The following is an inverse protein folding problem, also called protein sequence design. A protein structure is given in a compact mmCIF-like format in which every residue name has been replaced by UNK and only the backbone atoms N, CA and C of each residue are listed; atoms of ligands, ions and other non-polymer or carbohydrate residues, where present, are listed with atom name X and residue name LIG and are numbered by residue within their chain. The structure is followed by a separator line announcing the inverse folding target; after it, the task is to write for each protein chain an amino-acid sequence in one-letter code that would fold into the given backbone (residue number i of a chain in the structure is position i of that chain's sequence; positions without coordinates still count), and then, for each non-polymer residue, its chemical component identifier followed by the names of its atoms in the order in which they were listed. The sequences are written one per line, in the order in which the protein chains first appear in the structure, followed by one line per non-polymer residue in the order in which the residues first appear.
data_IF_988726084582
#
_entry.id   IF_988726084582
#
_cell.length_a   1.000
_cell.length_b   1.000
_cell.length_c   1.000
_cell.angle_alpha   90.00
_cell.angle_beta   90.00
_cell.angle_gamma   90.00
#
_symmetry.space_group_name_H-M   'P 1'
#
loop_
_entity.id
_entity.type
_entity.pdbx_description
1 polymer ?
#
# COMPACT_ATOMS: atom_id res chain seq x y z
N UNK A 1 -16.38 3.81 16.70
CA UNK A 1 -16.37 2.31 17.46
C UNK A 1 -15.62 1.92 17.84
N UNK A 2 -15.90 1.15 19.19
CA UNK A 2 -14.82 0.13 20.34
C UNK A 2 -14.35 -0.60 19.77
N UNK A 3 -13.35 -1.32 20.13
CA UNK A 3 -13.07 -2.66 19.64
C UNK A 3 -13.67 -3.82 19.89
N UNK A 4 -14.53 -4.09 20.69
CA UNK A 4 -15.79 -4.64 21.93
C UNK A 4 -16.71 -5.04 20.15
N UNK A 5 -17.00 -3.53 19.62
CA UNK A 5 -17.92 -3.70 18.51
C UNK A 5 -17.37 -4.58 17.21
N UNK A 6 -16.27 -3.94 17.15
CA UNK A 6 -15.40 -4.43 15.90
C UNK A 6 -15.26 -5.73 15.84
N UNK A 7 -15.09 -6.34 16.93
CA UNK A 7 -14.61 -7.86 16.93
C UNK A 7 -16.26 -8.02 16.83
N UNK A 8 -17.26 -7.81 17.29
CA UNK A 8 -19.25 -8.51 16.88
C UNK A 8 -19.13 -8.42 15.23
N UNK A 9 -18.80 -7.47 14.84
CA UNK A 9 -19.15 -7.05 13.52
C UNK A 9 -18.31 -8.20 12.63
N UNK A 10 -16.61 -8.37 13.14
CA UNK A 10 -16.01 -9.27 12.42
C UNK A 10 -16.44 -10.91 12.90
N UNK A 11 -17.07 -11.03 13.68
CA UNK A 11 -18.13 -12.34 13.57
C UNK A 11 -19.08 -12.15 13.25
N UNK A 12 -19.89 -11.50 13.05
CA UNK A 12 -21.26 -11.63 12.09
C UNK A 12 -20.89 -11.81 10.60
N UNK A 13 -19.53 -11.12 9.93
CA UNK A 13 -19.06 -10.99 8.44
C UNK A 13 -18.44 -11.89 8.67
N UNK A 14 -17.71 -13.09 9.43
CA UNK A 14 -17.57 -14.61 9.31
C UNK A 14 -18.85 -15.08 9.28
N UNK A 15 -20.00 -15.25 9.56
CA UNK A 15 -20.91 -16.12 9.69
C UNK A 15 -21.76 -15.49 8.56
N UNK A 16 -21.95 -14.61 7.70
CA UNK A 16 -21.96 -15.04 6.48
C UNK A 16 -22.03 -15.57 5.34
N UNK A 17 -20.70 -16.42 5.60
CA UNK A 17 -20.21 -16.59 4.20
C UNK A 17 -19.59 -16.33 3.04
N UNK A 18 -19.90 -16.54 2.46
CA UNK A 18 -19.35 -16.25 0.75
C UNK A 18 -20.24 -14.86 0.77
N UNK A 19 -19.79 -13.90 0.78
CA UNK A 19 -20.30 -12.25 -0.19
C UNK A 19 -19.99 -11.72 -1.15
N UNK A 20 -20.87 -11.53 -2.16
CA UNK A 20 -20.32 -10.65 -3.49
C UNK A 20 -19.77 -9.95 -3.29
N UNK A 21 -18.27 -9.56 -4.05
CA UNK A 21 -17.50 -8.72 -3.79
C UNK A 21 -18.79 -7.03 -4.58
N UNK A 22 -18.41 -6.21 -4.14
CA UNK A 22 -19.18 -5.27 -4.11
C UNK A 22 -18.75 -4.29 -6.04
N UNK A 23 -17.54 -4.27 -5.92
CA UNK A 23 -16.52 -3.87 -7.09
C UNK A 23 -15.58 -4.87 -7.81
N UNK A 24 -15.41 -4.99 -9.13
CA UNK A 24 -14.31 -5.28 -9.73
C UNK A 24 -13.08 -4.71 -9.68
N UNK A 25 -12.32 -6.04 -9.59
CA UNK A 25 -10.80 -6.01 -9.52
C UNK A 25 -10.36 -5.79 -8.09
N UNK A 26 -9.13 -5.11 -7.82
CA UNK A 26 -8.00 -5.78 -7.00
C UNK A 26 -8.62 -5.19 -5.75
N UNK A 27 -9.41 -3.71 -5.76
CA UNK A 27 -10.18 -3.35 -4.47
C UNK A 27 -10.88 -3.65 -3.71
N UNK A 28 -11.81 -5.21 -4.85
CA UNK A 28 -12.89 -5.08 -4.18
C UNK A 28 -12.73 -5.97 -3.03
N UNK A 29 -11.82 -6.42 -2.34
CA UNK A 29 -11.74 -7.00 -0.87
C UNK A 29 -11.77 -6.15 -0.16
N UNK A 30 -10.89 -4.77 0.53
CA UNK A 30 -10.83 -4.07 1.26
C UNK A 30 -11.93 -3.36 1.26
N UNK A 31 -12.70 -2.84 0.09
CA UNK A 31 -13.98 -2.22 0.36
C UNK A 31 -15.22 -2.98 0.90
N UNK A 32 -14.89 -4.00 0.58
CA UNK A 32 -16.07 -5.11 1.01
C UNK A 32 -15.49 -5.20 2.28
N UNK A 33 -14.53 -5.25 2.99
CA UNK A 33 -14.37 -5.56 4.26
C UNK A 33 -14.55 -3.87 5.02
N UNK A 34 -14.05 -2.85 4.69
CA UNK A 34 -14.44 -1.57 5.26
C UNK A 34 -16.05 -1.38 5.00
N UNK A 35 -16.76 -1.53 4.29
CA UNK A 35 -18.17 -1.30 4.21
C UNK A 35 -18.81 -2.32 5.37
N UNK A 36 -18.36 -3.70 5.21
CA UNK A 36 -18.92 -4.78 6.41
C UNK A 36 -18.54 -4.55 7.96
N UNK A 37 -18.02 -3.66 7.92
CA UNK A 37 -17.13 -3.04 8.77
C UNK A 37 -17.99 -1.46 9.99
N UNK A 38 -18.86 -1.26 8.83
CA UNK A 38 -19.64 0.23 8.34
C UNK A 38 -18.56 1.05 8.48
N UNK A 39 -17.35 1.23 7.96
CA UNK A 39 -17.00 1.95 7.58
C UNK A 39 -17.07 2.72 5.71
N UNK A 40 -17.26 4.11 5.57
CA UNK A 40 -17.43 5.01 4.27
C UNK A 40 -15.98 4.68 3.76
N UNK A 41 -16.00 4.83 2.63
CA UNK A 41 -14.61 5.23 1.67
C UNK A 41 -14.58 6.69 1.82
N UNK A 42 -13.26 7.21 2.46
CA UNK A 42 -12.85 8.35 2.71
C UNK A 42 -11.43 8.59 1.53
N UNK A 43 -11.34 9.36 1.30
CA UNK A 43 -9.80 10.04 0.94
C UNK A 43 -8.71 11.36 1.79
N UNK A 44 -9.44 11.47 3.32
CA UNK A 44 -9.09 11.82 4.40
C UNK A 44 -7.37 10.95 4.52
N UNK A 45 -6.16 11.11 4.71
CA UNK A 45 -4.96 10.37 4.35
C UNK A 45 -5.12 10.04 6.62
N UNK A 46 -6.11 9.64 7.61
CA UNK A 46 -6.05 9.81 8.80
C UNK A 46 -6.50 7.87 8.63
N UNK A 47 -6.46 7.11 9.84
CA UNK A 47 -6.55 5.85 9.98
C UNK A 47 -8.53 5.97 9.88
N UNK A 48 -8.92 4.49 9.51
CA UNK A 48 -10.29 4.62 9.27
C UNK A 48 -11.04 4.66 9.96
N UNK A 49 -11.09 4.13 11.18
CA UNK A 49 -12.02 3.84 12.43
C UNK A 49 -11.30 4.79 13.49
N UNK A 50 -12.62 6.09 13.35
CA UNK A 50 -12.37 7.13 14.43
C UNK A 50 -10.74 8.07 14.32
N UNK A 51 -10.20 7.99 13.71
CA UNK A 51 -8.87 8.21 13.00
C UNK A 51 -7.52 7.78 13.74
N UNK A 52 -7.90 6.00 14.65
CA UNK A 52 -6.77 5.46 15.13
C UNK A 52 -6.49 3.85 14.78
N UNK A 53 -7.19 3.50 13.85
CA UNK A 53 -6.96 1.98 13.73
C UNK A 53 -7.41 2.27 12.06
N UNK A 54 -6.80 1.34 11.40
CA UNK A 54 -6.31 1.41 9.51
C UNK A 54 -7.36 0.19 9.98
N UNK A 55 -7.95 0.04 8.25
CA UNK A 55 -8.47 -1.38 8.26
C UNK A 55 -7.65 -2.01 7.26
N UNK A 56 -7.70 -3.00 6.38
CA UNK A 56 -6.69 -3.76 5.65
C UNK A 56 -7.92 -5.31 5.43
N UNK A 57 -8.11 -5.32 4.55
CA UNK A 57 -9.21 -6.44 3.35
C UNK A 57 -7.80 -7.21 2.54
N UNK A 58 -7.69 -8.12 2.83
CA UNK A 58 -6.65 -8.88 1.91
C UNK A 58 -7.43 -10.34 1.39
N UNK A 59 -6.92 -10.72 0.31
CA UNK A 59 -7.12 -12.32 -0.04
C UNK A 59 -6.04 -13.20 0.62
N UNK A 60 -6.75 -13.83 1.12
CA UNK A 60 -5.76 -15.35 1.62
C UNK A 60 -4.73 -16.01 0.82
N UNK A 61 -4.00 -16.11 0.71
CA UNK A 61 -2.40 -17.17 -0.45
C UNK A 61 -2.65 -16.16 -1.14
N UNK A 62 -2.47 -15.12 -1.49
CA UNK A 62 -2.19 -13.91 -1.98
C UNK A 62 -1.47 -13.48 -1.38
N UNK A 63 -0.17 -13.37 -1.73
CA UNK A 63 1.19 -12.67 -0.86
C UNK A 63 0.94 -11.27 -1.82
N UNK A 64 0.41 -10.32 -1.69
CA UNK A 64 -0.51 -9.31 -2.29
C UNK A 64 0.53 -8.26 -1.49
N UNK A 65 0.92 -7.02 -2.11
CA UNK A 65 1.12 -5.86 -1.27
C UNK A 65 0.16 -5.14 -0.73
N UNK A 66 0.50 -4.68 0.10
CA UNK A 66 -0.09 -4.27 1.29
C UNK A 66 0.32 -2.43 0.78
N UNK A 67 -0.64 -1.55 0.70
CA UNK A 67 0.16 -0.46 0.71
C UNK A 67 -0.57 -0.02 2.23
N UNK A 68 0.88 0.58 2.78
CA UNK A 68 1.09 1.42 3.89
C UNK A 68 0.60 3.07 3.79
N UNK A 69 1.53 3.99 3.04
CA UNK A 69 0.48 4.97 2.89
C UNK A 69 1.13 5.17 1.17
N UNK A 70 1.03 6.35 0.78
CA UNK A 70 1.11 7.48 -0.18
C UNK A 70 1.76 8.61 -0.10
N UNK A 71 3.09 8.94 -0.80
CA UNK A 71 3.50 9.92 -0.43
C UNK A 71 4.28 10.78 -1.72
N UNK A 72 4.14 12.08 -1.91
CA UNK A 72 4.29 12.32 -3.17
C UNK A 72 5.22 14.05 -3.11
N UNK A 73 4.80 14.35 -2.10
CA UNK A 73 4.68 16.33 -1.67
C UNK A 73 6.31 16.52 -1.74
N UNK A 74 6.74 17.61 -2.97
CA UNK A 74 8.15 18.17 -3.46
C UNK A 74 9.31 17.22 -2.70
N UNK A 75 8.95 16.12 -3.62
CA UNK A 75 10.16 15.00 -3.58
C UNK A 75 10.22 14.65 -4.84
N UNK A 76 10.03 15.37 -6.16
CA UNK A 76 10.88 14.64 -7.08
C UNK A 76 11.41 16.08 -7.53
N UNK A 77 12.45 15.44 -7.95
CA UNK A 77 14.42 16.66 -8.26
C UNK A 77 13.67 16.66 -10.07
N UNK A 78 12.98 15.81 -10.61
CA UNK A 78 13.18 15.82 -11.98
C UNK A 78 11.71 16.39 -12.43
N UNK A 79 11.25 16.89 -13.58
CA UNK A 79 9.39 16.53 -13.96
C UNK A 79 9.45 15.46 -13.69
N UNK A 80 7.74 14.83 -13.67
CA UNK A 80 7.32 13.80 -13.58
C UNK A 80 7.23 13.14 -14.95
N UNK A 81 6.80 14.60 -15.77
CA UNK A 81 6.91 14.45 -17.40
C UNK A 81 7.79 13.60 -17.95
N UNK A 82 9.08 14.07 -17.90
CA UNK A 82 10.07 14.00 -18.27
C UNK A 82 10.69 12.18 -17.86
N UNK A 83 10.64 12.06 -16.33
CA UNK A 83 10.48 10.88 -15.66
C UNK A 83 9.91 9.74 -16.92
N UNK A 84 7.54 9.85 -16.93
CA UNK A 84 7.00 9.08 -17.75
C UNK A 84 7.46 9.29 -19.30
N UNK A 85 8.34 10.16 -20.04
CA UNK A 85 8.65 9.97 -21.53
C UNK A 85 9.35 9.45 -21.46
N UNK A 86 10.97 9.25 -20.42
CA UNK A 86 12.41 8.39 -20.87
C UNK A 86 11.97 7.32 -20.06
N UNK A 87 11.32 6.73 -18.94
CA UNK A 87 11.25 5.66 -18.32
C UNK A 87 9.77 4.75 -18.37
N UNK A 88 8.72 5.42 -19.14
CA UNK A 88 7.44 4.64 -19.12
C UNK A 88 7.42 3.69 -20.52
N UNK A 89 6.36 3.27 -20.20
CA UNK A 89 6.06 2.77 -21.55
C UNK A 89 4.61 2.74 -21.91
N UNK A 90 3.96 2.49 -23.16
CA UNK A 90 2.30 2.02 -23.53
C UNK A 90 1.22 1.52 -22.48
N UNK A 91 0.90 1.82 -21.66
CA UNK A 91 -0.70 0.81 -20.96
C UNK A 91 -1.30 -0.04 -22.01
N UNK A 92 -2.08 -0.90 -21.48
CA UNK A 92 -3.13 -1.43 -22.38
C UNK A 92 -4.79 -0.38 -22.51
N UNK A 93 -4.35 0.69 -22.32
CA UNK A 93 -5.30 1.82 -22.75
C UNK A 93 -4.51 2.53 -24.00
N UNK A 94 -2.87 2.62 -24.09
CA UNK A 94 -2.45 3.07 -25.13
C UNK A 94 -2.00 4.80 -24.31
N UNK A 95 -2.08 4.69 -23.08
CA UNK A 95 -1.35 5.67 -22.51
C UNK A 95 -0.33 5.11 -22.05
N UNK A 96 0.70 7.04 -22.09
CA UNK A 96 2.09 6.83 -22.17
C UNK A 96 2.07 6.73 -20.39
N UNK A 97 2.63 5.75 -19.92
CA UNK A 97 2.71 5.75 -18.16
C UNK A 97 4.11 5.02 -17.38
N UNK A 98 3.62 5.28 -16.21
CA UNK A 98 5.09 4.90 -15.17
C UNK A 98 4.26 4.08 -14.01
N UNK A 99 4.15 2.84 -14.26
CA UNK A 99 3.54 1.65 -13.70
C UNK A 99 4.58 0.87 -13.14
N UNK A 100 5.34 1.39 -11.85
CA UNK A 100 6.49 0.44 -11.65
C UNK A 100 7.07 0.70 -9.98
N UNK A 101 6.81 -1.40 -9.57
CA UNK A 101 7.54 -1.05 -8.23
C UNK A 101 8.90 -1.11 -8.38
N UNK A 102 9.79 -0.45 -7.28
CA UNK A 102 10.82 -0.32 -6.98
C UNK A 102 11.47 -1.26 -5.88
N UNK A 103 12.74 -1.10 -5.63
CA UNK A 103 13.41 -2.49 -4.49
C UNK A 103 14.80 -1.75 -4.41
N UNK A 104 15.42 -1.90 -3.13
CA UNK A 104 16.51 -1.43 -3.21
C UNK A 104 17.33 -2.36 -3.18
N UNK A 105 17.35 -3.46 -3.76
CA UNK A 105 18.23 -4.81 -4.04
C UNK A 105 18.81 -4.94 -5.43
N UNK A 106 17.90 -4.12 -6.46
CA UNK A 106 18.46 -4.20 -7.70
C UNK A 106 17.43 -3.34 -8.82
N UNK A 107 18.13 -2.98 -9.96
CA UNK A 107 17.11 -2.14 -10.64
C UNK A 107 16.42 -3.31 -11.44
N UNK A 108 14.97 -2.32 -11.54
CA UNK A 108 13.84 -3.42 -12.06
C UNK A 108 13.99 -3.07 -13.43
N UNK A 109 12.81 -3.48 -13.89
CA UNK A 109 12.70 -3.59 -16.13
C UNK A 109 12.91 -2.78 -16.46
N UNK A 110 12.47 -1.33 -15.75
CA UNK A 110 12.61 -0.28 -16.28
C UNK A 110 13.96 0.25 -15.83
N UNK A 111 14.61 0.00 -15.20
CA UNK A 111 16.40 0.21 -14.78
C UNK A 111 15.99 1.06 -13.56
N UNK A 112 15.12 1.16 -12.69
CA UNK A 112 15.19 1.57 -11.58
C UNK A 112 15.43 1.22 -10.23
N UNK A 113 15.84 1.84 -9.18
CA UNK A 113 16.14 1.33 -7.76
C UNK A 113 15.87 2.19 -7.04
N UNK A 114 15.69 1.83 -5.87
CA UNK A 114 16.26 2.70 -4.41
C UNK A 114 17.52 2.48 -3.95
N UNK A 115 17.83 3.81 -3.21
CA UNK A 115 18.75 3.88 -2.75
C UNK A 115 18.69 4.33 -1.01
N UNK A 116 19.60 3.88 0.00
CA UNK A 116 19.13 4.67 1.05
C UNK A 116 20.78 5.43 1.23
N UNK A 117 20.43 6.59 1.54
CA UNK A 117 21.33 7.70 2.03
C UNK A 117 21.18 7.99 3.38
N UNK A 118 21.55 7.24 4.60
CA UNK A 118 21.91 6.89 5.91
C UNK A 118 22.22 8.42 6.56
N UNK A 119 23.73 9.11 5.60
CA UNK A 119 23.98 9.79 6.33
C UNK A 119 23.18 11.38 5.99
N UNK A 120 22.43 11.39 4.99
CA UNK A 120 21.29 12.20 4.98
C UNK A 120 20.17 12.35 5.45
N UNK A 121 19.87 11.19 5.99
CA UNK A 121 18.66 10.52 5.80
C UNK A 121 17.60 10.54 4.97
N UNK A 122 17.67 9.76 3.25
CA UNK A 122 16.98 9.70 2.62
C UNK A 122 17.06 8.34 2.37
N UNK A 123 15.90 8.33 1.22
CA UNK A 123 15.29 7.44 0.76
C UNK A 123 15.08 7.74 -1.17
N UNK A 124 16.21 7.53 -1.95
CA UNK A 124 16.34 7.59 -3.18
C UNK A 124 15.87 6.97 -4.14
N UNK A 125 15.30 7.33 -5.06
CA UNK A 125 14.95 6.85 -6.23
C UNK A 125 16.02 7.28 -7.77
N UNK A 126 16.49 6.15 -7.92
CA UNK A 126 17.64 5.78 -9.05
C UNK A 126 17.18 5.29 -10.18
N UNK A 127 17.85 5.81 -11.72
CA UNK A 127 17.89 4.80 -12.81
C UNK A 127 19.58 4.92 -12.93
N UNK A 128 20.09 2.90 -13.19
CA UNK A 128 21.02 2.60 -13.49
C UNK A 128 22.17 3.12 -14.44
N UNK A 129 21.32 4.28 -15.48
CA UNK A 129 22.08 5.12 -15.67
C UNK A 129 22.50 6.35 -16.05
N UNK A 130 21.56 6.26 -14.42
CA UNK A 130 21.74 7.95 -14.56
C UNK A 130 22.26 8.61 -13.30
N UNK A 131 23.17 9.35 -13.45
CA UNK A 131 24.27 10.36 -12.39
C UNK A 131 23.35 11.09 -10.98
N UNK A 132 22.14 11.55 -11.36
CA UNK A 132 21.27 12.19 -10.78
C UNK A 132 20.58 11.71 -10.05
N UNK A 133 19.81 11.85 -9.38
CA UNK A 133 18.40 11.74 -8.22
C UNK A 133 17.52 11.63 -8.70
N UNK A 134 16.48 11.08 -9.35
CA UNK A 134 15.05 11.23 -9.67
C UNK A 134 13.92 11.67 -9.45
N UNK A 135 14.33 11.40 -7.30
CA UNK A 135 13.37 11.80 -6.00
C UNK A 135 14.21 11.30 -5.15
N UNK A 136 13.76 11.91 -4.61
CA UNK A 136 14.44 11.95 -2.84
C UNK A 136 13.53 12.12 -1.71
N UNK A 137 13.12 11.29 -0.78
CA UNK A 137 12.33 11.49 0.35
C UNK A 137 13.13 11.41 1.86
N UNK A 138 12.53 12.46 2.21
CA UNK A 138 13.22 11.97 3.92
C UNK A 138 12.56 10.99 4.40
N UNK A 139 13.49 10.13 5.35
CA UNK A 139 13.65 8.99 6.12
C UNK A 139 12.54 9.44 7.36
N UNK A 140 13.09 10.43 7.96
CA UNK A 140 11.89 11.00 9.20
C UNK A 140 10.34 11.20 8.88
N UNK A 141 10.26 11.88 7.45
CA UNK A 141 9.22 12.07 6.76
C UNK A 141 8.44 10.98 7.00
N UNK A 142 9.19 9.87 6.21
CA UNK A 142 8.34 9.08 5.83
C UNK A 142 7.98 7.52 7.24
N UNK A 143 8.72 7.47 8.01
CA UNK A 143 8.35 7.34 9.59
C UNK A 143 7.65 7.96 9.62
N UNK A 144 7.28 9.07 9.64
CA UNK A 144 6.05 10.13 10.64
C UNK A 144 4.38 9.91 10.06
N UNK A 145 5.15 9.25 8.19
CA UNK A 145 3.72 9.37 7.90
C UNK A 145 3.29 7.64 7.99
N UNK A 146 4.01 6.75 8.04
CA UNK A 146 4.04 5.26 8.88
C UNK A 146 3.50 5.29 9.95
N UNK A 147 3.98 5.71 11.03
CA UNK A 147 3.53 6.00 12.22
C UNK A 147 1.87 6.84 12.76
N UNK A 148 1.96 7.84 11.53
CA UNK A 148 0.49 8.54 11.88
C UNK A 148 -0.78 7.49 10.91
N UNK A 149 -0.42 7.14 10.15
CA UNK A 149 -1.53 5.84 9.62
C UNK A 149 -1.33 4.45 10.02
N UNK A 150 -0.24 3.81 10.11
CA UNK A 150 -0.34 2.60 10.73
C UNK A 150 0.04 2.18 11.47
N UNK A 151 -0.20 2.99 13.23
CA UNK A 151 -0.24 2.58 14.33
C UNK A 151 -0.73 1.26 14.98
N UNK A 152 -2.01 1.14 13.98
CA UNK A 152 -2.46 0.27 14.79
C UNK A 152 -3.38 -0.34 13.26
N UNK A 153 -3.73 -1.12 13.04
CA UNK A 153 -3.96 -2.12 12.02
C UNK A 153 -5.05 -3.72 12.50
N UNK A 154 -6.09 -3.71 11.86
CA UNK A 154 -7.04 -4.67 11.56
C UNK A 154 -7.08 -5.38 10.34
N UNK A 155 -6.16 -6.26 10.12
CA UNK A 155 -5.95 -7.29 8.93
C UNK A 155 -7.20 -8.67 8.90
N UNK A 156 -7.83 -8.37 7.69
CA UNK A 156 -8.91 -9.09 7.64
C UNK A 156 -8.56 -9.84 6.61
N UNK A 157 -8.71 -11.66 6.77
CA UNK A 157 -8.49 -12.38 5.75
C UNK A 157 -9.52 -13.01 4.98
N UNK A 158 -9.28 -12.72 3.49
CA UNK A 158 -10.65 -13.62 2.60
C UNK A 158 -10.71 -15.09 1.98
N UNK A 159 -10.86 -15.68 2.41
CA UNK A 159 -11.02 -16.76 1.21
C UNK A 159 -11.78 -16.05 -0.19
N UNK A 160 -11.76 -17.05 -1.22
CA UNK A 160 -11.87 -16.26 -2.65
C UNK A 160 -12.62 -17.39 -3.15
N UNK A 161 -13.67 -17.24 -4.03
CA UNK A 161 -14.34 -18.18 -4.77
C UNK A 161 -15.17 -17.01 -6.35
N UNK A 162 -14.76 -17.52 -7.39
CA UNK A 162 -15.47 -17.67 -8.64
C UNK A 162 -16.46 -17.53 -9.07
N UNK A 163 -17.98 -16.77 -9.15
CA UNK A 163 -18.83 -17.79 -9.51
C UNK A 163 -19.76 -16.91 -10.52
N UNK A 164 -19.76 -17.29 -11.96
CA UNK A 164 -19.92 -16.52 -13.35
C UNK A 164 -18.85 -15.08 -13.46
N UNK A 165 -17.99 -14.98 -13.32
CA UNK A 165 -17.04 -13.75 -13.19
C UNK A 165 -17.31 -13.03 -11.98
N UNK A 166 -17.82 -13.49 -11.37
CA UNK A 166 -17.98 -12.33 -10.22
C UNK A 166 -17.84 -12.84 -9.15
N UNK A 167 -16.24 -12.44 -8.68
CA UNK A 167 -15.95 -12.87 -7.50
C UNK A 167 -16.50 -12.54 -5.79
N UNK A 168 -16.38 -13.66 -4.77
CA UNK A 168 -16.97 -13.88 -3.37
C UNK A 168 -15.98 -13.56 -2.57
N UNK A 169 -15.92 -12.94 -1.44
CA UNK A 169 -15.63 -12.78 -0.31
C UNK A 169 -15.90 -13.76 1.19
N UNK A 170 -15.10 -14.47 1.98
CA UNK A 170 -15.63 -14.80 3.03
C UNK A 170 -14.23 -14.45 3.95
N UNK A 171 -14.82 -13.73 5.14
CA UNK A 171 -13.40 -13.10 6.08
C UNK A 171 -13.87 -14.60 6.91
N UNK A 172 -12.55 -14.98 7.24
CA UNK A 172 -12.29 -16.51 8.22
C UNK A 172 -11.83 -16.13 9.20
N UNK A 173 -10.54 -14.87 9.43
CA UNK A 173 -9.68 -14.77 10.31
C UNK A 173 -9.36 -12.78 10.12
N UNK A 174 -9.05 -13.00 11.47
CA UNK A 174 -8.60 -11.17 11.44
C UNK A 174 -7.49 -11.03 12.42
N UNK A 175 -6.38 -10.41 12.81
CA UNK A 175 -5.37 -10.41 13.10
C UNK A 175 -5.91 -8.46 13.40
N UNK A 176 -5.11 -8.08 14.76
CA UNK A 176 -4.87 -6.21 15.58
C UNK A 176 -3.50 -6.77 15.54
N UNK A 177 -2.47 -5.35 14.70
CA UNK A 177 -1.00 -5.47 14.59
C UNK A 177 -1.30 -4.09 15.64
N UNK A 178 -0.40 -3.85 16.73
CA UNK A 178 -0.01 -2.95 17.38
C UNK A 178 1.35 -3.29 17.56
N UNK A 179 1.95 -1.29 18.17
CA UNK A 179 3.17 -1.12 18.72
C UNK A 179 4.04 -1.37 17.51
N UNK A 180 3.86 -0.45 16.11
CA UNK A 180 5.35 -0.38 15.63
C UNK A 180 6.01 0.66 15.77
N UNK A 181 6.87 0.52 15.16
CA UNK A 181 8.34 1.30 15.46
C UNK A 181 8.59 2.11 14.12
N UNK A 182 9.73 3.31 14.27
CA UNK A 182 10.15 3.78 13.37
C UNK A 182 11.52 2.95 13.43
N UNK A 183 11.88 2.15 14.01
CA UNK A 183 13.28 1.24 13.78
C UNK A 183 13.02 0.40 13.12
N UNK A 184 11.39 -0.77 12.92
CA UNK A 184 11.24 -1.71 12.64
C UNK A 184 10.69 -0.84 11.20
N UNK A 185 10.26 -0.06 10.85
CA UNK A 185 9.96 0.38 9.25
C UNK A 185 11.32 1.01 8.65
N UNK A 186 12.46 1.12 9.49
CA UNK A 186 13.69 1.49 8.88
C UNK A 186 14.63 0.19 8.60
N UNK A 187 14.28 -1.07 9.29
CA UNK A 187 14.95 -2.10 9.17
C UNK A 187 14.29 -3.29 8.31
N UNK A 188 13.21 -2.59 7.86
CA UNK A 188 12.21 -2.89 6.53
C UNK A 188 12.50 -2.81 5.14
N UNK A 189 12.76 -1.34 5.94
CA UNK A 189 13.11 -0.95 4.45
C UNK A 189 14.89 -1.31 3.71
N UNK A 190 15.67 -1.37 4.64
CA UNK A 190 17.18 -1.68 4.82
C UNK A 190 17.39 -3.16 3.81
N UNK A 191 16.39 -4.29 5.11
CA UNK A 191 15.85 -5.44 4.51
C UNK A 191 15.15 -5.56 2.69
N UNK A 192 14.80 -4.56 2.13
CA UNK A 192 14.14 -4.57 0.71
C UNK A 192 12.71 -5.12 0.71
N UNK A 193 12.09 -5.28 1.99
CA UNK A 193 11.07 -5.46 2.55
C UNK A 193 9.75 -4.47 1.99
N UNK A 194 10.10 -3.16 2.35
CA UNK A 194 9.67 -2.02 1.18
C UNK A 194 9.96 -1.66 -0.15
N UNK A 195 8.75 -1.77 -0.27
CA UNK A 195 8.82 -1.57 -1.30
C UNK A 195 7.78 -0.08 -2.10
N UNK A 196 8.35 0.60 -3.42
CA UNK A 196 7.70 1.97 -3.85
C UNK A 196 7.19 1.70 -5.25
N UNK A 197 5.76 1.81 -5.38
CA UNK A 197 5.30 1.77 -6.57
C UNK A 197 5.03 3.20 -6.83
N UNK A 198 5.52 3.49 -8.14
CA UNK A 198 5.27 4.20 -8.76
C UNK A 198 4.03 3.86 -9.70
N UNK A 199 3.07 5.22 -9.79
CA UNK A 199 1.59 4.96 -10.43
C UNK A 199 0.99 6.59 -11.08
N UNK A 200 1.68 6.51 -12.20
CA UNK A 200 1.90 7.96 -12.99
C UNK A 200 1.54 7.46 -14.28
N UNK A 201 0.69 8.36 -14.74
CA UNK A 201 0.53 8.51 -16.23
C UNK A 201 0.13 10.44 -17.05
N UNK A 202 -0.13 10.23 -18.25
CA UNK A 202 -0.07 11.48 -18.91
C UNK A 202 -1.87 11.08 -19.34
N UNK A 203 -2.32 12.35 -19.22
CA UNK A 203 -3.16 12.83 -19.53
C UNK A 203 -3.30 12.93 -21.25
N UNK A 204 -4.76 13.03 -22.15
CA UNK A 204 -4.54 13.42 -23.43
C UNK A 204 -3.82 14.37 -23.75
N UNK A 205 -4.70 15.56 -22.51
CA UNK A 205 -3.90 16.88 -22.67
C UNK A 205 -2.24 17.19 -22.63
N UNK A 206 -1.69 16.18 -22.15
CA UNK A 206 -0.48 16.03 -21.63
C UNK A 206 -0.29 15.91 -19.97
N UNK A 207 -0.73 16.36 -19.39
CA UNK A 207 -0.78 16.86 -17.90
C UNK A 207 -0.44 15.25 -17.15
N UNK A 208 0.66 15.21 -16.23
CA UNK A 208 0.35 14.68 -15.64
C UNK A 208 -0.86 13.93 -14.48
N UNK A 209 -1.07 12.29 -14.64
CA UNK A 209 -1.82 12.09 -13.22
C UNK A 209 -0.75 10.93 -12.71
N UNK A 210 -0.51 11.62 -11.31
CA UNK A 210 0.31 11.02 -10.45
C UNK A 210 -0.85 10.48 -9.34
N UNK A 211 -0.83 9.14 -8.92
CA UNK A 211 -1.79 8.19 -7.67
C UNK A 211 -1.22 8.21 -6.70
N UNK A 212 -0.01 8.83 -6.40
CA UNK A 212 0.66 8.72 -4.91
C UNK A 212 1.79 7.99 -5.53
N UNK A 213 2.88 8.24 -5.12
CA UNK A 213 3.92 7.01 -4.91
C UNK A 213 3.46 6.13 -3.68
N UNK A 214 3.19 4.80 -4.19
CA UNK A 214 3.18 3.84 -3.09
C UNK A 214 3.98 2.88 -2.12
N UNK A 215 4.01 2.96 -0.47
CA UNK A 215 4.99 2.73 0.00
C UNK A 215 4.04 1.18 0.36
N UNK A 216 4.83 0.32 -0.47
CA UNK A 216 3.98 -0.74 0.38
C UNK A 216 4.91 -2.29 0.45
N UNK A 217 4.12 -3.07 1.21
CA UNK A 217 5.37 -4.65 2.01
C UNK A 217 3.80 -5.61 1.53
N UNK A 218 5.11 -6.47 1.49
CA UNK A 218 4.11 -8.06 1.08
C UNK A 218 3.04 -8.63 2.22
N UNK A 219 1.86 -8.65 2.34
CA UNK A 219 1.15 -9.48 3.35
C UNK A 219 1.64 -10.13 3.88
N UNK A 220 2.52 -11.09 3.95
CA UNK A 220 3.44 -12.31 4.82
C UNK A 220 4.20 -10.94 5.56
N UNK A 221 5.32 -10.07 5.23
CA UNK A 221 6.18 -9.37 6.08
C UNK A 221 5.47 -8.19 6.47
N UNK A 222 4.06 -7.79 6.61
CA UNK A 222 3.43 -6.85 7.22
C UNK A 222 3.59 -7.12 8.89
N UNK A 223 4.08 -8.27 9.23
CA UNK A 223 3.53 -8.27 10.65
C UNK A 223 4.99 -7.78 11.35
N UNK A 224 6.34 -8.28 10.78
CA UNK A 224 7.65 -7.29 10.84
C UNK A 224 7.86 -5.97 10.95
N UNK A 225 6.53 -5.19 10.73
CA UNK A 225 6.68 -4.00 11.18
C UNK A 225 6.22 -3.75 12.35
N UNK A 226 5.51 -5.20 13.51
CA UNK A 226 4.89 -4.43 14.54
C UNK A 226 5.40 -5.70 15.69
N UNK A 227 5.47 -5.07 16.80
CA UNK A 227 6.00 -5.95 17.84
C UNK A 227 4.84 -6.59 18.79
N UNK A 228 3.59 -6.17 18.52
CA UNK A 228 2.42 -7.41 18.79
C UNK A 228 1.59 -7.59 17.70
N UNK A 229 0.88 -9.11 17.85
CA UNK A 229 -0.33 -9.26 17.09
C UNK A 229 -1.18 -9.86 17.83
N UNK A 230 -2.01 -9.67 18.06
CA UNK A 230 -3.57 -10.38 18.47
C UNK A 230 -4.80 -11.36 17.30
N UNK A 231 -4.98 -12.28 17.91
CA UNK A 231 -5.93 -12.94 16.87
C UNK A 231 -7.63 -12.08 17.24
N UNK A 232 -7.91 -11.74 16.21
CA UNK A 232 -9.61 -11.29 16.49
C UNK A 232 -10.43 -12.16 16.25
N UNK A 233 -10.53 -13.17 14.91
CA UNK A 233 -11.09 -14.10 14.57
C UNK A 233 -10.84 -15.62 14.47
#
# INVERSE_FOLDING_TARGET
MQLKEIISRLKELKAKGFIPSPRKGPTGVGYCFEQELGVSESNIPIPDVGGRVELKGTRKKTNSLITLFTFNRAVWIIKQKDLIDTYGYKDAKNRQALYSTVNNKSPNAQGLYIELDMDKNLVILRHKDAEFSLAEWSIYVLAGKFMTKMDRIILGFADTKEINGKEFFHFTDAVLLEHPTPEMFLEAFSKGEILLDLRMHLKESGAVRNHGTGFRISEKNLTMLYSKQKKLL
#
